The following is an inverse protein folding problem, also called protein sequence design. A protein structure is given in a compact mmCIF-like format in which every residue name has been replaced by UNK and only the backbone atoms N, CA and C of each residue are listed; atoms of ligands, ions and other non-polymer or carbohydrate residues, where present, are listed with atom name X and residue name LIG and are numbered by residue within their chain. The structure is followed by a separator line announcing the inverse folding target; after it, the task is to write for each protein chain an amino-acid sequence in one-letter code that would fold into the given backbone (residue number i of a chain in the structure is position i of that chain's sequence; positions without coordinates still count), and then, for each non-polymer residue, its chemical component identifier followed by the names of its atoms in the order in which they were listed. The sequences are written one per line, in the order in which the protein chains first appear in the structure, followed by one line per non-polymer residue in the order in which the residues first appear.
data_IF_070114480293
#
_entry.id   IF_070114480293
#
_cell.length_a   1.000
_cell.length_b   1.000
_cell.length_c   1.000
_cell.angle_alpha   90.00
_cell.angle_beta   90.00
_cell.angle_gamma   90.00
#
_symmetry.space_group_name_H-M   'P 1'
#
loop_
_entity.id
_entity.type
_entity.pdbx_description
1 polymer ?
#
# COMPACT_ATOMS: atom_id res chain seq x y z
N UNK A 1 -7.33 4.79 1.10
CA UNK A 1 -8.21 3.78 0.76
C UNK A 1 -7.80 2.40 -0.04
N UNK A 2 -7.66 2.92 -1.63
CA UNK A 2 -6.95 2.07 -2.10
C UNK A 2 -6.52 1.27 -2.13
N UNK A 3 -5.17 1.67 -1.40
CA UNK A 3 -4.29 0.45 -1.16
C UNK A 3 -4.77 -0.26 -0.35
N UNK A 4 -5.37 -0.48 0.30
CA UNK A 4 -5.69 -1.37 1.79
C UNK A 4 -6.81 -2.60 0.63
N UNK A 5 -7.40 -2.12 0.12
CA UNK A 5 -8.40 -2.87 -0.75
C UNK A 5 -7.75 -3.75 -1.98
N UNK A 6 -6.44 -3.51 -2.44
CA UNK A 6 -5.88 -4.07 -3.38
C UNK A 6 -5.31 -4.53 -2.79
N UNK A 7 -4.22 -4.64 -1.85
CA UNK A 7 -3.36 -5.76 -1.39
C UNK A 7 -3.76 -6.37 -0.58
N UNK A 8 -5.21 -6.35 0.17
CA UNK A 8 -6.12 -7.56 0.97
C UNK A 8 -6.63 -8.30 0.15
N UNK A 9 -6.98 -7.94 -1.34
CA UNK A 9 -8.08 -8.73 -2.19
C UNK A 9 -6.90 -9.25 -3.17
N UNK A 10 -5.19 -8.91 -3.56
CA UNK A 10 -4.41 -9.36 -4.06
C UNK A 10 -3.85 -10.47 -3.07
N UNK A 11 -4.17 -10.50 -2.12
CA UNK A 11 -3.47 -11.58 -0.58
C UNK A 11 -4.36 -12.48 -0.98
N UNK A 12 -5.29 -12.78 -1.07
CA UNK A 12 -6.53 -13.59 -0.51
C UNK A 12 -7.12 -14.49 -1.91
N UNK A 13 -6.26 -13.85 -3.23
CA UNK A 13 -6.47 -14.22 -4.47
C UNK A 13 -5.01 -13.98 -5.60
N UNK A 14 -4.05 -14.89 -4.96
CA UNK A 14 -2.35 -14.31 -5.52
C UNK A 14 -2.42 -14.46 -7.12
N UNK A 15 -3.23 -15.51 -7.45
CA UNK A 15 -3.57 -16.45 -8.69
C UNK A 15 -4.27 -15.50 -9.55
N UNK A 16 -4.72 -14.55 -9.53
CA UNK A 16 -5.87 -13.86 -10.19
C UNK A 16 -4.96 -12.27 -10.47
N UNK A 17 -3.56 -12.04 -10.17
CA UNK A 17 -2.42 -11.15 -10.11
C UNK A 17 -1.60 -10.95 -11.22
N UNK A 18 -1.79 -9.79 -11.63
CA UNK A 18 -0.46 -9.87 -12.52
C UNK A 18 0.62 -9.20 -11.86
N UNK A 19 -0.10 -8.17 -11.49
CA UNK A 19 0.76 -7.05 -10.88
C UNK A 19 0.90 -6.07 -10.03
N UNK A 20 0.94 -5.23 -9.32
CA UNK A 20 0.02 -4.52 -8.32
C UNK A 20 0.59 -2.53 -8.88
N UNK A 21 0.24 -1.79 -9.06
CA UNK A 21 0.12 -0.43 -8.93
C UNK A 21 -0.40 0.15 -7.56
N UNK A 22 0.55 0.98 -6.72
CA UNK A 22 -0.09 1.79 -5.66
C UNK A 22 0.47 3.15 -5.96
N UNK A 23 -0.19 4.19 -5.84
CA UNK A 23 -0.17 5.70 -5.60
C UNK A 23 -0.54 6.23 -4.64
N UNK A 24 0.45 6.49 -3.90
CA UNK A 24 0.51 7.08 -2.34
C UNK A 24 -0.31 5.94 -1.44
N UNK A 25 -0.25 4.65 -1.61
CA UNK A 25 -0.58 3.73 -0.79
C UNK A 25 -1.02 3.79 0.30
N UNK A 26 -1.55 3.74 0.67
CA UNK A 26 -2.22 2.83 2.69
C UNK A 26 -1.48 1.30 2.60
N UNK A 27 -0.50 1.64 3.21
CA UNK A 27 0.08 0.25 3.42
C UNK A 27 -0.09 -0.57 4.92
N UNK A 28 -0.90 0.36 5.78
CA UNK A 28 -0.62 0.46 7.16
C UNK A 28 -1.89 1.39 7.52
N UNK A 29 -3.25 0.50 8.00
CA UNK A 29 -4.68 1.39 8.60
C UNK A 29 -3.99 2.49 10.17
N UNK A 30 -3.12 1.35 10.75
CA UNK A 30 -2.86 2.67 11.68
C UNK A 30 -2.01 4.09 11.76
N UNK A 31 -1.58 4.21 10.37
CA UNK A 31 -0.72 4.94 9.79
C UNK A 31 -2.11 5.97 9.25
N UNK A 32 -2.35 5.62 8.38
CA UNK A 32 -4.02 6.45 8.01
C UNK A 32 -5.05 5.20 7.53
N UNK A 33 -6.46 5.49 8.38
CA UNK A 33 -6.83 6.81 9.02
C UNK A 33 -6.50 6.65 10.56
N UNK A 34 -5.53 5.69 11.19
CA UNK A 34 -5.54 5.33 12.51
C UNK A 34 -4.61 7.23 13.04
N UNK A 35 -3.72 7.73 12.58
CA UNK A 35 -3.04 8.26 12.86
C UNK A 35 -2.26 8.52 13.92
N UNK A 36 -1.87 7.15 14.18
CA UNK A 36 -0.97 7.06 15.14
C UNK A 36 0.67 6.60 15.03
N UNK A 37 1.16 7.39 13.81
CA UNK A 37 2.30 7.61 13.31
C UNK A 37 2.62 9.35 13.09
N UNK A 38 3.53 9.82 11.99
CA UNK A 38 3.44 10.97 12.22
C UNK A 38 2.39 11.99 11.14
N UNK A 39 1.46 11.20 10.35
CA UNK A 39 0.24 11.80 9.50
C UNK A 39 -1.20 11.87 10.70
N UNK A 40 -1.84 13.05 10.62
CA UNK A 40 -3.01 13.17 11.40
C UNK A 40 -4.08 12.62 11.43
N UNK A 41 -4.17 11.32 10.71
CA UNK A 41 -5.09 10.71 10.55
C UNK A 41 -6.72 10.96 10.22
N UNK A 42 -7.65 10.84 10.71
CA UNK A 42 -8.85 10.51 9.71
C UNK A 42 -9.65 10.38 11.26
N UNK A 43 -10.16 10.72 12.14
CA UNK A 43 -10.74 10.14 13.05
C UNK A 43 -11.97 9.62 12.72
N UNK A 44 -12.99 10.40 12.01
CA UNK A 44 -14.32 9.65 10.87
C UNK A 44 -13.73 8.49 10.12
N UNK A 45 -12.96 8.34 9.29
CA UNK A 45 -12.89 7.50 8.33
C UNK A 45 -12.06 6.09 9.36
N UNK A 46 -11.26 6.52 10.59
CA UNK A 46 -10.80 5.51 11.81
C UNK A 46 -12.00 4.75 12.40
N UNK A 47 -12.92 5.58 12.65
CA UNK A 47 -14.18 4.77 13.18
C UNK A 47 -14.65 4.22 12.10
N UNK A 48 -15.25 4.53 11.06
CA UNK A 48 -15.77 3.80 9.72
C UNK A 48 -14.71 2.79 9.79
N UNK A 49 -13.48 2.86 9.27
CA UNK A 49 -12.76 1.52 9.01
C UNK A 49 -12.97 0.50 10.89
N UNK A 50 -12.95 0.95 12.12
CA UNK A 50 -13.02 -0.37 12.90
C UNK A 50 -14.33 -0.46 12.79
N UNK A 51 -15.48 0.21 11.99
CA UNK A 51 -16.95 -0.54 12.19
C UNK A 51 -16.88 -1.64 10.81
N UNK A 52 -16.19 -1.46 9.92
CA UNK A 52 -16.56 -2.41 8.64
C UNK A 52 -15.90 -3.65 9.02
N UNK A 53 -14.25 -3.42 9.23
CA UNK A 53 -13.47 -4.63 10.38
C UNK A 53 -14.24 -5.24 11.40
N UNK A 54 -14.94 -4.81 11.81
CA UNK A 54 -16.16 -5.26 12.73
C UNK A 54 -15.41 -5.50 14.37
N UNK A 55 -14.30 -4.33 14.22
CA UNK A 55 -13.64 -4.35 16.11
C UNK A 55 -14.20 -4.05 16.80
N UNK A 56 -14.39 -5.02 18.08
CA UNK A 56 -14.83 -4.37 19.47
C UNK A 56 -14.26 -3.32 19.61
N UNK A 57 -13.42 -2.90 19.70
CA UNK A 57 -12.83 -1.92 19.85
C UNK A 57 -11.55 -1.26 19.38
N UNK A 58 -10.84 -0.32 19.70
CA UNK A 58 -9.72 0.79 19.25
C UNK A 58 -8.69 -0.30 19.59
N UNK A 59 -8.36 -1.50 20.46
CA UNK A 59 -6.67 -2.04 20.66
C UNK A 59 -7.06 -3.23 19.93
N UNK A 60 -8.18 -3.59 19.58
CA UNK A 60 -8.21 -5.19 18.39
C UNK A 60 -7.88 -4.27 17.09
N UNK A 61 -8.03 -3.07 16.71
CA UNK A 61 -7.69 -2.79 15.36
C UNK A 61 -6.18 -2.32 15.81
N UNK A 62 -5.57 -1.67 16.53
CA UNK A 62 -4.29 -1.53 17.16
C UNK A 62 -3.14 -2.94 17.02
N UNK A 63 -4.34 -3.87 17.86
CA UNK A 63 -3.61 -5.31 17.38
C UNK A 63 -3.55 -5.91 16.00
N UNK A 64 -3.94 -5.49 15.06
CA UNK A 64 -4.27 -6.14 14.11
C UNK A 64 -2.97 -6.28 13.20
N UNK A 65 -3.10 -7.38 12.85
CA UNK A 65 -1.93 -7.70 12.23
C UNK A 65 -1.39 -8.46 10.66
N UNK A 66 -2.89 -7.87 10.04
CA UNK A 66 -2.67 -8.02 8.11
C UNK A 66 -2.93 -7.43 7.77
N UNK A 67 -2.06 -6.08 7.94
CA UNK A 67 -2.07 -5.00 7.04
C UNK A 67 -1.16 -5.56 5.80
N UNK A 68 -1.52 -4.54 4.70
CA UNK A 68 -0.39 -4.71 3.48
C UNK A 68 0.81 -4.86 4.19
N UNK A 69 1.36 -4.14 4.72
CA UNK A 69 2.70 -4.35 5.73
C UNK A 69 2.92 -5.63 6.19
N UNK A 70 2.05 -6.25 6.64
CA UNK A 70 2.12 -7.59 7.26
C UNK A 70 1.93 -8.88 6.72
N UNK A 71 0.89 -8.60 5.53
CA UNK A 71 0.74 -9.98 4.58
C UNK A 71 0.84 -10.00 3.35
N UNK A 72 2.22 -9.98 2.95
CA UNK A 72 3.08 -9.87 1.99
C UNK A 72 3.53 -11.16 1.53
N UNK A 73 3.49 -12.18 2.38
CA UNK A 73 3.98 -13.52 1.95
C UNK A 73 3.00 -13.89 0.79
N UNK A 74 1.96 -14.51 0.80
CA UNK A 74 1.40 -14.62 -0.48
C UNK A 74 1.38 -14.22 -1.70
N UNK A 75 1.76 -12.50 -1.84
CA UNK A 75 2.50 -12.45 -3.00
C UNK A 75 3.83 -12.57 -3.21
N UNK A 76 4.62 -12.51 -2.37
CA UNK A 76 5.83 -12.70 -2.51
C UNK A 76 5.52 -14.57 -3.19
N UNK A 77 5.49 -15.21 -2.84
CA UNK A 77 5.53 -16.84 -2.73
C UNK A 77 4.60 -16.74 -4.43
N UNK A 78 3.91 -16.13 -5.32
CA UNK A 78 3.25 -15.77 -6.36
C UNK A 78 3.87 -15.12 -7.11
N UNK A 79 4.65 -14.67 -6.88
CA UNK A 79 6.32 -13.88 -7.32
C UNK A 79 5.40 -12.67 -8.08
N UNK A 80 4.64 -12.28 -7.15
CA UNK A 80 3.50 -10.90 -8.21
C UNK A 80 4.58 -9.46 -8.08
N UNK A 81 4.95 -8.76 -9.05
CA UNK A 81 5.67 -7.60 -9.03
C UNK A 81 5.31 -6.58 -8.67
N UNK A 82 5.79 -5.44 -7.54
CA UNK A 82 5.08 -4.47 -7.14
C UNK A 82 5.50 -2.87 -7.77
N UNK A 83 4.74 -1.64 -8.16
CA UNK A 83 5.00 -0.50 -8.31
C UNK A 83 4.28 0.27 -7.54
N UNK A 84 5.08 1.53 -6.82
CA UNK A 84 4.43 2.24 -6.08
C UNK A 84 5.09 3.61 -6.60
N UNK A 85 3.92 4.78 -6.89
CA UNK A 85 4.27 6.07 -6.80
C UNK A 85 3.76 6.59 -5.95
N UNK A 86 5.44 7.71 -4.97
CA UNK A 86 5.23 8.50 -4.10
C UNK A 86 5.47 9.63 -4.21
N UNK A 87 5.07 10.76 -3.41
CA UNK A 87 5.32 11.95 -3.03
C UNK A 87 6.42 11.73 -1.71
N UNK A 88 7.58 11.84 -1.78
CA UNK A 88 8.29 11.37 -0.05
C UNK A 88 7.66 13.22 1.09
N UNK A 89 7.21 13.83 0.27
CA UNK A 89 6.99 14.81 1.45
C UNK A 89 4.94 14.69 1.36
N UNK A 90 4.19 13.64 1.51
CA UNK A 90 3.04 13.30 1.99
C UNK A 90 2.91 13.37 3.22
N UNK A 91 2.10 13.80 3.97
CA UNK A 91 2.14 14.17 5.18
C UNK A 91 0.27 13.90 5.32
N UNK A 92 -0.22 13.08 4.34
CA UNK A 92 -1.37 12.07 4.82
C UNK A 92 -1.36 11.12 5.18
N UNK A 93 -0.78 10.47 4.05
CA UNK A 93 -0.14 9.09 4.29
C UNK A 93 1.41 8.84 4.07
N UNK A 94 2.03 9.47 5.27
CA UNK A 94 2.82 9.22 5.32
C UNK A 94 4.42 8.13 4.55
N UNK A 95 5.14 8.29 3.11
CA UNK A 95 5.87 7.50 2.94
C UNK A 95 7.22 6.73 4.00
N UNK A 96 7.59 6.95 4.81
CA UNK A 96 8.93 6.29 5.69
C UNK A 96 7.30 5.32 6.09
N UNK A 97 6.03 5.55 6.36
CA UNK A 97 5.01 4.84 7.15
C UNK A 97 4.70 3.59 6.74
N UNK A 98 4.60 3.76 5.43
CA UNK A 98 4.16 3.14 4.07
C UNK A 98 4.52 2.29 3.42
N UNK A 99 5.17 3.03 2.27
CA UNK A 99 5.96 2.27 1.15
C UNK A 99 7.50 2.09 1.59
N UNK A 100 7.60 2.60 2.35
CA UNK A 100 9.43 2.36 3.05
C UNK A 100 9.16 0.83 3.61
N UNK A 101 8.11 0.96 4.39
CA UNK A 101 8.30 -0.39 5.31
C UNK A 101 7.82 -1.61 4.36
N UNK A 102 6.76 -1.22 3.45
CA UNK A 102 6.35 -2.74 2.50
C UNK A 102 7.48 -2.83 1.86
N UNK A 103 8.14 -1.87 0.87
CA UNK A 103 9.15 -2.03 0.37
C UNK A 103 10.24 -3.46 0.71
N UNK A 104 10.65 -3.00 2.17
CA UNK A 104 12.02 -3.56 3.12
C UNK A 104 11.57 -4.99 2.93
N UNK A 105 10.43 -5.04 3.76
CA UNK A 105 9.40 -5.89 4.10
C UNK A 105 9.10 -7.08 3.01
N UNK A 106 9.17 -6.53 1.60
CA UNK A 106 8.89 -7.81 0.28
C UNK A 106 9.91 -7.88 -0.35
N UNK A 107 11.07 -7.02 -0.24
CA UNK A 107 12.47 -7.46 -0.77
C UNK A 107 12.57 -8.69 0.14
N UNK A 108 12.60 -8.53 1.40
CA UNK A 108 13.33 -9.49 2.73
C UNK A 108 12.30 -10.93 2.74
N UNK A 109 11.48 -10.71 1.59
CA UNK A 109 10.45 -12.08 1.55
C UNK A 109 11.08 -12.25 0.02
N UNK A 110 11.83 -11.78 -0.68
CA UNK A 110 12.48 -12.03 -2.28
C UNK A 110 11.58 -11.45 -3.06
N UNK A 111 10.36 -10.79 -3.03
CA UNK A 111 9.64 -10.19 -4.13
C UNK A 111 9.82 -8.76 -4.69
N UNK A 112 10.06 -8.84 -5.37
CA UNK A 112 10.44 -7.29 -6.51
C UNK A 112 8.88 -6.08 -6.69
N UNK A 113 9.67 -4.92 -6.14
CA UNK A 113 9.27 -3.65 -6.18
C UNK A 113 9.93 -2.84 -6.34
N UNK A 114 8.97 -2.13 -7.54
CA UNK A 114 9.94 -0.40 -8.13
C UNK A 114 9.19 0.84 -7.43
N UNK A 115 9.90 1.38 -6.82
CA UNK A 115 9.14 2.73 -6.31
C UNK A 115 10.00 3.88 -7.02
N UNK A 116 8.81 4.85 -7.58
CA UNK A 116 9.25 6.01 -8.20
C UNK A 116 8.84 7.21 -6.79
N UNK A 117 10.01 7.83 -6.38
CA UNK A 117 9.85 8.77 -5.58
C UNK A 117 9.19 10.47 -6.53
N UNK A 118 8.17 10.99 -6.35
CA UNK A 118 8.28 12.34 -7.04
C UNK A 118 8.70 13.29 -5.36
N UNK A 119 10.65 13.70 -5.45
CA UNK A 119 10.70 14.67 -4.35
C UNK A 119 9.80 15.84 -4.31
N UNK A 120 9.66 16.70 -3.32
CA UNK A 120 8.79 17.20 -2.61
C UNK A 120 7.27 17.34 -2.90
N UNK A 121 6.67 16.35 -3.47
CA UNK A 121 5.57 15.94 -3.47
C UNK A 121 4.73 15.51 -2.40
N UNK A 122 3.15 15.81 -2.26
CA UNK A 122 2.36 15.81 -1.12
C UNK A 122 1.88 14.63 -1.62
N UNK A 123 0.10 14.18 -0.63
CA UNK A 123 -0.70 13.22 -1.21
C UNK A 123 -1.00 13.54 -2.47
N UNK A 124 -1.11 14.59 -2.86
CA UNK A 124 -1.87 15.25 -4.06
C UNK A 124 -0.85 15.89 -4.72
N UNK A 125 -1.04 16.09 -6.69
CA UNK A 125 -1.55 15.32 -7.52
C UNK A 125 -1.04 14.21 -7.54
N UNK A 126 -2.00 12.87 -7.51
CA UNK A 126 -1.86 11.81 -8.12
C UNK A 126 -1.37 11.18 -9.25
N UNK A 127 -0.51 10.70 -9.68
CA UNK A 127 -0.12 10.21 -11.19
C UNK A 127 0.99 10.43 -11.27
N UNK A 128 1.64 10.56 -12.67
CA UNK A 128 2.82 10.79 -13.01
C UNK A 128 2.24 12.36 -14.48
N UNK A 129 2.59 13.07 -14.87
CA UNK A 129 2.46 13.73 -16.06
C UNK A 129 2.71 12.81 -17.18
N UNK A 130 3.59 12.20 -17.29
CA UNK A 130 3.85 11.28 -18.00
C UNK A 130 3.65 9.77 -17.86
N UNK A 131 2.52 9.07 -17.76
CA UNK A 131 1.89 7.57 -17.12
C UNK A 131 2.89 6.54 -17.98
N UNK A 132 4.03 6.87 -18.92
CA UNK A 132 4.49 6.09 -19.86
C UNK A 132 5.38 4.82 -18.91
N UNK A 133 5.99 5.05 -17.71
CA UNK A 133 6.80 4.25 -17.26
C UNK A 133 5.45 2.99 -15.80
N UNK A 134 4.58 3.60 -15.63
CA UNK A 134 3.61 2.77 -14.98
C UNK A 134 3.02 1.61 -16.16
N UNK A 135 2.55 2.45 -17.60
CA UNK A 135 1.63 1.58 -18.54
C UNK A 135 2.91 0.84 -18.86
N UNK A 136 3.49 1.08 -19.05
CA UNK A 136 4.82 -0.02 -19.29
C UNK A 136 4.89 -1.18 -18.32
N UNK A 137 5.14 -1.06 -17.23
CA UNK A 137 5.37 -1.84 -15.76
C UNK A 137 4.06 -2.86 -16.18
N UNK A 138 2.78 -2.25 -16.24
CA UNK A 138 1.26 -3.04 -16.34
C UNK A 138 1.59 -4.16 -17.46
N UNK A 139 1.75 -3.19 -18.62
CA UNK A 139 1.73 -4.04 -19.88
C UNK A 139 2.78 -5.39 -19.81
N UNK A 140 3.99 -5.26 -19.27
CA UNK A 140 5.14 -5.95 -19.66
C UNK A 140 4.77 -7.17 -18.84
N UNK A 141 4.31 -7.00 -17.55
CA UNK A 141 3.70 -8.12 -16.33
C UNK A 141 2.67 -8.52 -16.69
N UNK A 142 1.65 -7.96 -17.50
CA UNK A 142 0.43 -8.75 -17.85
C UNK A 142 0.58 -9.66 -19.26
N UNK A 143 1.70 -9.47 -19.76
CA UNK A 143 2.01 -10.62 -21.30
C UNK A 143 2.84 -12.14 -21.22
N UNK A 144 3.48 -11.79 -19.12
CA UNK A 144 4.03 -13.08 -18.79
C UNK A 144 3.07 -14.22 -17.86
N UNK A 145 1.80 -13.91 -18.23
CA UNK A 145 0.38 -15.04 -17.62
C UNK A 145 -0.20 -15.14 -18.81
#
# INVERSE_FOLDING_TARGET
RGGLYVYNWAAAHPDCVACIYGDNPVCDFKSWPGGKGKGPGSPADWQELQRVYHFASEQEALAYDKNPIDNLKPLAEAKIPLIHLCGDADEVVPYPENTVILKERYEALGGTIQVIVKPGFKHHPHGLDDPTPIVAFILDHMREK
#
